data_IF_501075535641
#
_entry.id   IF_501075535641
#
_cell.length_a   1.000
_cell.length_b   1.000
_cell.length_c   1.000
_cell.angle_alpha   90.00
_cell.angle_beta   90.00
_cell.angle_gamma   90.00
#
_symmetry.space_group_name_H-M   'P 1'
#
loop_
_entity.id
_entity.type
_entity.pdbx_description
1 polymer ?
#
# COMPACT_ATOMS: atom_id res chain seq x y z
N UNK A 1 -39.31 2.62 29.00
CA UNK A 1 -38.63 3.17 28.66
C UNK A 1 -37.65 2.99 27.50
N UNK A 2 -37.54 2.63 26.32
CA UNK A 2 -36.78 2.33 24.98
C UNK A 2 -36.19 3.22 24.20
N UNK A 3 -34.58 2.85 24.38
CA UNK A 3 -33.80 3.86 24.28
C UNK A 3 -33.77 3.61 22.71
N UNK A 4 -33.69 4.14 21.86
CA UNK A 4 -33.47 4.43 20.50
C UNK A 4 -32.47 4.49 19.87
N UNK A 5 -31.40 4.03 19.87
CA UNK A 5 -30.30 3.96 18.73
C UNK A 5 -30.16 4.72 17.89
N UNK A 6 -30.04 5.92 17.44
CA UNK A 6 -29.81 6.90 16.25
C UNK A 6 -28.57 6.04 15.83
N UNK A 7 -28.96 5.07 14.74
CA UNK A 7 -27.66 5.00 13.79
C UNK A 7 -27.34 6.07 12.55
N UNK A 8 -25.99 6.47 12.67
CA UNK A 8 -25.61 7.57 12.19
C UNK A 8 -25.71 6.99 10.67
N UNK A 9 -26.48 7.76 9.58
CA UNK A 9 -26.35 7.74 8.10
C UNK A 9 -25.18 7.52 7.39
N UNK A 10 -24.33 5.94 7.17
CA UNK A 10 -23.09 5.53 6.32
C UNK A 10 -23.38 6.45 4.93
N UNK A 11 -22.40 6.79 4.37
CA UNK A 11 -22.46 7.32 2.72
C UNK A 11 -23.36 5.87 2.09
N UNK A 12 -24.68 6.89 1.40
CA UNK A 12 -25.31 5.82 0.14
C UNK A 12 -24.45 5.45 -0.66
N UNK A 13 -25.22 4.22 -1.78
CA UNK A 13 -24.60 3.83 -2.98
C UNK A 13 -24.11 4.86 -3.58
N UNK A 14 -25.44 5.47 -3.58
CA UNK A 14 -25.50 6.73 -4.33
C UNK A 14 -24.82 8.05 -4.59
N UNK A 15 -24.84 8.22 -3.08
CA UNK A 15 -23.10 9.42 -2.66
C UNK A 15 -22.27 9.17 -3.49
N UNK A 16 -21.48 7.75 -2.68
CA UNK A 16 -20.37 7.08 -3.58
C UNK A 16 -20.25 7.24 -5.11
N UNK A 17 -21.18 6.57 -5.91
CA UNK A 17 -21.36 6.82 -7.51
C UNK A 17 -21.06 8.20 -8.03
N UNK A 18 -22.22 8.94 -7.49
CA UNK A 18 -21.94 10.61 -7.15
C UNK A 18 -20.56 11.04 -7.37
N UNK A 19 -19.72 10.56 -6.34
CA UNK A 19 -18.28 10.93 -6.43
C UNK A 19 -17.21 10.24 -7.49
N UNK A 20 -18.22 9.57 -8.02
CA UNK A 20 -17.17 8.51 -8.51
C UNK A 20 -16.97 8.31 -10.33
N UNK A 21 -16.90 9.85 -10.56
CA UNK A 21 -16.16 10.07 -11.84
C UNK A 21 -14.90 9.91 -12.13
N UNK A 22 -14.07 9.41 -11.06
CA UNK A 22 -12.36 9.47 -10.86
C UNK A 22 -12.41 7.76 -10.81
N UNK A 23 -11.71 6.96 -11.94
CA UNK A 23 -11.24 5.98 -11.71
C UNK A 23 -10.04 5.46 -10.53
N UNK A 24 -10.09 4.45 -9.98
CA UNK A 24 -9.36 3.66 -9.43
C UNK A 24 -8.60 4.32 -7.67
N UNK A 25 -9.63 5.23 -7.80
CA UNK A 25 -9.14 6.33 -6.29
C UNK A 25 -9.38 5.57 -5.13
N UNK A 26 -8.29 5.37 -4.12
CA UNK A 26 -8.97 5.65 -2.76
C UNK A 26 -9.25 6.70 -2.16
N UNK A 27 -10.48 6.48 -1.19
CA UNK A 27 -11.28 7.19 -0.81
C UNK A 27 -10.80 6.88 0.84
N UNK A 28 -10.72 8.30 1.32
CA UNK A 28 -9.81 8.62 2.71
C UNK A 28 -11.58 8.66 3.52
N UNK A 29 -12.19 8.10 4.83
CA UNK A 29 -13.06 8.46 5.16
C UNK A 29 -12.87 7.83 6.90
N UNK A 30 -12.76 8.65 7.98
CA UNK A 30 -12.49 8.92 8.79
C UNK A 30 -11.10 8.34 9.20
N UNK A 31 -10.99 7.29 9.93
CA UNK A 31 -9.29 6.86 10.06
C UNK A 31 -9.17 5.48 8.62
N UNK A 32 -9.63 5.46 7.87
CA UNK A 32 -9.88 4.15 6.80
C UNK A 32 -9.34 4.91 5.36
N UNK A 33 -8.59 4.03 4.77
CA UNK A 33 -8.39 4.19 3.19
C UNK A 33 -8.98 3.22 3.02
N UNK A 34 -10.27 3.38 1.63
CA UNK A 34 -11.12 2.41 1.22
C UNK A 34 -10.39 2.37 0.12
N UNK A 35 -10.85 1.10 -1.04
CA UNK A 35 -10.53 1.19 -2.59
C UNK A 35 -12.05 0.34 -3.00
N UNK A 36 -12.81 1.07 -3.36
CA UNK A 36 -14.56 0.76 -3.44
C UNK A 36 -14.91 -0.12 -4.68
N UNK A 37 -14.18 -0.16 -5.86
CA UNK A 37 -13.56 -0.35 -6.90
C UNK A 37 -13.47 -2.00 -6.81
N UNK A 38 -12.09 -1.89 -6.17
CA UNK A 38 -11.40 -3.61 -5.81
C UNK A 38 -12.50 -4.04 -3.97
N UNK A 39 -13.28 -3.43 -3.40
CA UNK A 39 -14.20 -3.56 -2.43
C UNK A 39 -12.89 -4.49 -1.24
N UNK A 40 -11.73 -3.76 -0.83
CA UNK A 40 -11.32 -3.20 0.27
C UNK A 40 -11.10 -2.25 0.86
N UNK A 41 -11.02 -2.20 1.98
CA UNK A 41 -10.05 -1.28 3.18
C UNK A 41 -9.44 -1.16 4.33
N UNK A 42 -8.40 -0.55 4.70
CA UNK A 42 -7.49 -0.58 5.71
C UNK A 42 -7.49 0.51 6.55
N UNK A 43 -7.78 0.27 7.46
CA UNK A 43 -7.48 1.06 9.21
C UNK A 43 -6.21 1.80 9.52
N UNK A 44 -6.29 2.75 9.82
CA UNK A 44 -5.20 3.28 10.46
C UNK A 44 -5.40 3.65 11.62
N UNK A 45 -4.13 3.44 12.74
CA UNK A 45 -4.17 3.67 13.96
C UNK A 45 -3.08 4.73 14.15
N UNK A 46 -2.19 5.10 13.30
CA UNK A 46 -0.92 5.61 14.22
C UNK A 46 -0.55 7.04 13.34
N UNK A 47 -0.68 6.48 12.00
CA UNK A 47 -0.63 7.03 11.17
C UNK A 47 -1.70 7.78 10.37
N UNK A 48 -1.68 9.07 9.86
CA UNK A 48 -2.84 9.98 8.95
C UNK A 48 -2.98 8.86 7.84
N UNK A 49 -4.47 8.78 7.73
CA UNK A 49 -5.27 8.36 6.10
C UNK A 49 -4.86 8.59 5.27
N UNK A 50 -4.45 9.78 4.86
CA UNK A 50 -3.42 10.16 3.87
C UNK A 50 -2.13 10.19 3.49
N UNK A 51 -1.30 10.13 4.62
CA UNK A 51 0.39 9.44 4.64
C UNK A 51 -0.25 8.27 4.48
N UNK A 52 -1.48 7.06 4.75
CA UNK A 52 -1.36 5.93 4.11
C UNK A 52 -1.53 6.10 2.87
N UNK A 53 -2.76 6.10 2.49
CA UNK A 53 -3.15 6.38 0.87
C UNK A 53 -1.81 6.36 -0.15
N UNK A 54 -0.99 7.88 0.22
CA UNK A 54 -0.28 8.07 -0.31
C UNK A 54 1.10 7.06 -0.18
N UNK A 55 1.01 6.07 0.83
CA UNK A 55 2.45 5.02 1.23
C UNK A 55 2.21 4.24 0.15
N UNK A 56 0.59 3.79 0.36
CA UNK A 56 0.12 2.48 -0.81
C UNK A 56 0.82 3.04 -2.56
N UNK A 57 0.28 4.05 -2.30
CA UNK A 57 0.74 4.64 -3.79
C UNK A 57 2.48 4.69 -4.22
N UNK A 58 2.95 5.03 -3.49
CA UNK A 58 4.27 4.79 -3.55
C UNK A 58 4.88 3.33 -3.36
N UNK A 59 4.59 2.69 -2.62
CA UNK A 59 4.32 1.13 -2.50
C UNK A 59 4.56 0.66 -3.86
N UNK A 60 3.44 0.54 -4.77
CA UNK A 60 3.52 0.48 -5.94
C UNK A 60 4.27 0.61 -6.93
N UNK A 61 4.72 2.44 -6.97
CA UNK A 61 6.12 2.98 -7.99
C UNK A 61 7.06 2.40 -7.64
N UNK A 62 7.71 1.96 -6.24
CA UNK A 62 8.70 1.18 -6.31
C UNK A 62 9.11 -0.56 -6.36
N UNK A 63 8.03 -0.90 -6.66
CA UNK A 63 7.99 -2.08 -7.21
C UNK A 63 6.86 -2.73 -7.80
N UNK A 64 7.11 -2.01 -9.05
CA UNK A 64 5.75 -2.01 -10.13
C UNK A 64 5.26 -3.46 -10.06
N UNK A 65 4.43 -4.16 -9.96
CA UNK A 65 3.18 -5.08 -10.95
C UNK A 65 2.06 -4.96 -10.91
N UNK A 66 2.01 -5.36 -12.34
CA UNK A 66 0.60 -4.87 -13.51
C UNK A 66 -0.36 -5.83 -12.96
N UNK A 67 0.08 -7.44 -12.52
CA UNK A 67 -0.91 -8.67 -12.43
C UNK A 67 -1.27 -8.69 -10.73
N UNK A 68 -0.59 -7.43 -9.79
CA UNK A 68 -0.54 -7.59 -8.57
C UNK A 68 -1.69 -6.74 -8.14
N UNK A 69 -3.07 -6.73 -7.47
CA UNK A 69 -3.83 -6.05 -6.83
C UNK A 69 -3.13 -5.06 -5.64
N UNK A 70 -3.94 -3.39 -5.98
CA UNK A 70 -3.36 -2.58 -4.27
C UNK A 70 -3.66 -3.19 -2.99
N UNK A 71 -4.64 -3.80 -2.88
CA UNK A 71 -4.63 -4.42 -1.70
C UNK A 71 -3.39 -5.31 -0.99
N UNK A 72 -2.39 -5.79 -1.61
CA UNK A 72 -1.13 -6.43 -1.02
C UNK A 72 -0.12 -5.61 -1.12
N UNK A 73 -0.07 -4.15 -1.91
CA UNK A 73 1.19 -3.32 -1.05
C UNK A 73 0.25 -2.82 0.09
N UNK A 74 -1.05 -2.74 0.23
CA UNK A 74 -2.02 -1.86 1.52
C UNK A 74 -1.74 -2.97 2.89
N UNK A 75 -1.25 -3.97 2.44
CA UNK A 75 -1.30 -4.72 3.69
C UNK A 75 0.13 -4.81 3.51
N UNK A 76 1.35 -4.48 3.11
CA UNK A 76 2.64 -4.99 3.39
C UNK A 76 3.20 -3.33 4.06
N UNK A 77 2.18 -2.12 3.60
CA UNK A 77 2.85 -1.15 4.00
C UNK A 77 1.69 -0.83 5.66
N UNK A 78 1.06 -1.61 5.82
CA UNK A 78 0.59 -1.70 7.36
C UNK A 78 1.72 -1.76 8.39
N UNK A 79 2.69 -2.44 7.99
CA UNK A 79 3.82 -2.50 9.04
C UNK A 79 4.29 -1.56 9.68
N UNK A 80 4.48 -0.15 8.80
CA UNK A 80 4.86 0.86 9.13
C UNK A 80 3.58 1.81 9.82
N UNK A 81 2.01 1.58 9.97
CA UNK A 81 1.34 2.15 10.80
C UNK A 81 1.18 1.17 12.18
N UNK A 82 1.29 0.04 12.09
CA UNK A 82 1.82 -0.58 13.73
C UNK A 82 3.08 -0.10 13.97
N UNK A 83 4.47 -0.10 13.28
CA UNK A 83 5.01 0.37 14.10
C UNK A 83 4.99 2.09 14.59
N UNK A 84 4.63 2.83 13.93
CA UNK A 84 4.37 4.24 14.32
C UNK A 84 3.14 4.47 15.43
N UNK A 85 3.18 3.11 15.87
CA UNK A 85 2.09 3.42 16.78
C UNK A 85 3.56 3.23 18.24
N UNK A 86 4.21 2.33 18.16
CA UNK A 86 5.35 2.16 19.21
C UNK A 86 6.34 3.20 19.26
N UNK A 87 7.04 3.19 17.80
CA UNK A 87 7.87 4.23 17.58
C UNK A 87 7.72 5.50 16.96
N UNK A 88 7.70 6.74 17.91
CA UNK A 88 7.21 8.36 17.40
C UNK A 88 8.38 8.70 16.92
N UNK A 89 9.93 8.19 16.36
CA UNK A 89 10.49 8.56 15.57
C UNK A 89 10.27 8.29 14.16
N UNK A 90 9.99 6.79 14.35
CA UNK A 90 9.25 6.18 13.23
C UNK A 90 8.21 6.80 12.24
N UNK A 91 7.13 6.82 13.55
CA UNK A 91 6.22 7.74 12.76
C UNK A 91 6.58 9.47 12.03
N UNK A 92 7.32 10.04 12.72
CA UNK A 92 7.72 11.18 12.26
C UNK A 92 8.73 11.07 11.05
N UNK A 93 9.41 9.92 10.62
CA UNK A 93 9.91 9.50 9.45
C UNK A 93 9.03 9.40 8.38
N UNK A 94 8.19 8.37 8.49
CA UNK A 94 6.95 8.16 7.62
C UNK A 94 6.12 9.29 7.33
N UNK A 95 5.87 10.08 7.93
CA UNK A 95 4.90 11.45 8.09
C UNK A 95 5.53 12.29 7.10
N UNK A 96 6.90 12.93 7.80
CA UNK A 96 7.38 13.65 7.13
C UNK A 96 7.97 13.45 5.78
N UNK A 97 8.69 11.88 5.68
CA UNK A 97 8.80 11.73 4.25
C UNK A 97 7.35 11.67 3.22
N UNK A 98 6.79 11.53 3.32
CA UNK A 98 5.22 11.72 2.70
C UNK A 98 4.74 13.13 2.23
N UNK A 99 5.28 13.77 3.66
CA UNK A 99 4.78 15.36 3.62
C UNK A 99 6.11 16.07 2.44
N UNK A 100 7.03 15.64 2.26
CA UNK A 100 8.57 15.98 1.38
C UNK A 100 7.99 15.54 0.30
N UNK A 101 7.25 14.70 -0.07
CA UNK A 101 7.08 13.83 -1.40
C UNK A 101 6.26 14.52 -2.08
N UNK A 102 4.90 14.41 -1.42
CA UNK A 102 3.86 15.55 -1.74
C UNK A 102 4.16 17.04 -2.19
N UNK A 103 4.67 17.48 -1.27
CA UNK A 103 5.80 19.05 -1.21
C UNK A 103 5.96 18.84 -3.17
N UNK A 104 7.28 18.18 -3.26
CA UNK A 104 8.04 18.31 -4.54
C UNK A 104 6.71 17.48 -5.68
N UNK A 105 5.77 16.75 -5.58
CA UNK A 105 4.64 16.89 -6.55
C UNK A 105 3.75 17.73 -6.89
N UNK A 106 3.62 18.85 -5.85
CA UNK A 106 2.93 20.59 -6.07
C UNK A 106 1.64 19.74 -6.17
N UNK A 107 0.86 21.07 -6.48
CA UNK A 107 -0.96 21.33 -6.63
C UNK A 107 -1.23 19.52 -6.54
N UNK A 108 -1.85 18.78 -5.70
CA UNK A 108 -2.84 17.86 -5.80
C UNK A 108 -2.17 16.71 -4.91
N UNK A 109 -0.81 16.80 -4.49
CA UNK A 109 0.41 16.05 -3.82
C UNK A 109 0.67 14.71 -4.96
N UNK A 110 1.46 13.75 -3.97
CA UNK A 110 2.00 12.36 -5.21
C UNK A 110 1.07 11.71 -5.67
N UNK A 111 -0.26 11.57 -5.04
CA UNK A 111 -1.02 10.55 -5.85
C UNK A 111 -2.21 11.86 -6.64
N UNK A 112 -1.54 12.80 -6.67
CA UNK A 112 -2.72 13.60 -7.84
C UNK A 112 -1.73 14.09 -8.90
N UNK A 113 -0.55 13.02 -9.28
CA UNK A 113 0.26 13.10 -10.53
C UNK A 113 -0.40 12.18 -10.98
N UNK A 114 -1.03 12.32 -12.88
CA UNK A 114 -1.52 11.70 -13.66
C UNK A 114 -0.78 10.32 -14.12
N UNK A 115 0.63 10.79 -14.79
CA UNK A 115 1.83 9.73 -15.17
C UNK A 115 2.67 9.49 -14.40
N UNK A 116 2.76 7.85 -14.36
CA UNK A 116 3.73 7.56 -13.83
C UNK A 116 5.29 7.82 -13.98
N UNK A 117 5.90 8.33 -14.90
CA UNK A 117 6.86 8.88 -14.78
C UNK A 117 7.03 10.11 -14.37
N UNK A 118 6.30 11.00 -14.32
CA UNK A 118 6.14 11.93 -13.13
C UNK A 118 6.61 11.38 -12.14
N UNK A 119 5.95 10.52 -11.52
CA UNK A 119 6.00 10.05 -9.71
C UNK A 119 7.20 9.56 -9.97
N UNK A 120 7.92 8.53 -10.84
CA UNK A 120 8.71 8.15 -10.67
C UNK A 120 10.32 8.98 -10.54
N UNK A 121 10.39 10.09 -11.18
CA UNK A 121 10.78 11.17 -11.37
C UNK A 121 11.66 12.02 -10.28
N UNK A 122 10.07 12.28 -9.39
CA UNK A 122 10.42 12.11 -7.90
C UNK A 122 11.00 11.19 -6.78
N UNK A 123 10.65 9.90 -7.05
CA UNK A 123 10.99 8.62 -6.69
C UNK A 123 12.77 9.11 -6.52
N UNK A 124 13.17 8.84 -7.68
CA UNK A 124 14.65 8.75 -8.34
C UNK A 124 15.14 10.23 -7.21
N UNK A 125 14.86 11.72 -6.97
CA UNK A 125 14.96 12.47 -6.13
C UNK A 125 15.11 12.29 -4.87
N UNK A 126 14.95 11.23 -4.44
CA UNK A 126 14.67 11.31 -2.71
C UNK A 126 14.93 9.67 -2.39
N UNK A 127 15.30 8.95 -3.54
CA UNK A 127 15.96 7.43 -3.97
C UNK A 127 16.60 7.26 -2.12
N UNK A 128 17.80 8.46 -2.15
CA UNK A 128 18.66 8.34 -0.94
C UNK A 128 18.41 8.58 0.52
N UNK A 129 17.03 8.79 0.34
CA UNK A 129 16.70 9.12 1.89
C UNK A 129 16.38 8.13 2.76
N UNK A 130 16.57 8.78 4.20
CA UNK A 130 16.04 7.09 4.97
C UNK A 130 14.85 6.69 4.93
N UNK A 131 13.61 7.77 4.15
CA UNK A 131 12.19 7.64 4.07
C UNK A 131 11.87 6.67 3.29
N UNK A 132 12.82 6.89 1.74
CA UNK A 132 12.77 5.88 1.11
C UNK A 132 13.08 4.71 1.36
N UNK A 133 14.87 4.31 1.66
CA UNK A 133 15.32 3.16 2.19
C UNK A 133 14.99 2.28 2.93
N UNK A 134 13.67 3.10 3.87
CA UNK A 134 12.86 2.25 5.56
C UNK A 134 11.57 2.14 4.50
N UNK A 135 10.89 2.40 3.68
CA UNK A 135 9.74 1.84 2.82
C UNK A 135 10.22 0.55 2.14
N UNK A 136 11.23 1.10 0.93
CA UNK A 136 11.96 0.05 0.15
C UNK A 136 12.58 -1.28 0.61
N UNK A 137 13.59 -0.93 1.79
CA UNK A 137 13.48 -2.08 2.55
C UNK A 137 12.76 -3.19 3.27
N UNK A 138 11.58 -2.04 3.62
CA UNK A 138 10.44 -3.00 4.31
C UNK A 138 9.85 -3.88 3.01
N UNK A 139 9.76 -2.94 2.02
CA UNK A 139 8.92 -3.82 0.59
C UNK A 139 9.20 -5.05 0.24
N UNK A 140 10.37 -5.35 0.61
CA UNK A 140 11.36 -6.68 -0.20
C UNK A 140 10.86 -8.20 0.64
N UNK A 141 9.92 -7.70 1.98
CA UNK A 141 10.00 -8.76 2.90
C UNK A 141 8.49 -8.98 2.88
N UNK A 142 7.95 -7.78 3.25
CA UNK A 142 6.56 -7.28 3.49
C UNK A 142 5.36 -7.49 2.66
N UNK A 143 5.65 -7.21 1.38
CA UNK A 143 5.33 -7.72 -0.20
C UNK A 143 5.16 -9.31 -0.76
N UNK A 144 6.66 -9.39 -0.76
CA UNK A 144 7.00 -10.69 -1.64
C UNK A 144 7.24 -12.09 -0.77
N UNK A 145 6.91 -11.87 0.91
CA UNK A 145 6.51 -12.42 1.79
C UNK A 145 4.99 -13.21 2.18
N UNK A 146 3.85 -12.79 0.91
CA UNK A 146 2.59 -13.06 1.42
C UNK A 146 2.19 -14.21 0.68
N UNK A 147 2.03 -15.07 1.06
CA UNK A 147 2.29 -16.44 0.50
C UNK A 147 0.56 -16.79 -0.12
N UNK A 148 -0.23 -15.70 -0.84
CA UNK A 148 -1.38 -15.01 -1.67
C UNK A 148 -0.55 -14.67 -2.62
N UNK A 149 0.94 -14.13 -2.98
CA UNK A 149 1.46 -13.81 -4.06
C UNK A 149 2.52 -14.79 -4.57
N UNK A 150 2.78 -15.70 -3.61
CA UNK A 150 3.84 -17.11 -4.15
C UNK A 150 3.45 -17.26 -5.78
N UNK A 151 2.48 -17.89 -5.75
CA UNK A 151 2.13 -18.31 -7.47
C UNK A 151 2.55 -16.99 -8.40
N UNK A 152 1.90 -16.00 -8.43
CA UNK A 152 2.31 -14.87 -8.91
C UNK A 152 3.96 -15.17 -9.41
N UNK A 153 4.50 -15.02 -8.69
CA UNK A 153 5.78 -15.28 -8.58
C UNK A 153 6.92 -16.41 -9.01
N UNK A 154 5.77 -17.44 -9.77
CA UNK A 154 6.42 -18.86 -9.78
C UNK A 154 7.27 -18.96 -8.83
N UNK A 155 7.03 -19.09 -6.93
CA UNK A 155 7.52 -19.59 -5.93
C UNK A 155 6.37 -20.59 -5.16
N UNK A 156 6.99 -21.87 -5.49
CA UNK A 156 6.49 -22.96 -5.02
C UNK A 156 5.91 -23.10 -3.10
N UNK A 157 6.78 -21.70 -2.42
CA UNK A 157 7.11 -21.98 -1.26
C UNK A 157 7.87 -22.33 -0.38
N UNK A 158 8.00 -22.61 0.77
CA UNK A 158 9.28 -23.17 1.63
C UNK A 158 9.41 -24.44 1.37
N UNK A 159 10.75 -25.23 0.57
CA UNK A 159 11.34 -26.49 0.74
C UNK A 159 11.94 -27.41 1.86
N UNK A 160 12.12 -26.32 2.97
CA UNK A 160 12.86 -27.37 3.63
C UNK A 160 11.87 -28.29 4.75
N UNK A 161 10.56 -28.00 4.83
CA UNK A 161 9.38 -28.91 5.44
C UNK A 161 9.21 -30.33 4.58
N UNK A 162 9.68 -29.85 3.59
CA UNK A 162 9.23 -30.78 2.21
C UNK A 162 10.43 -31.51 1.60
N UNK A 163 11.67 -31.36 2.31
CA UNK A 163 12.84 -32.35 1.58
C UNK A 163 13.24 -31.70 0.69
N UNK A 164 13.57 -30.49 0.27
CA UNK A 164 14.18 -29.47 -1.15
C UNK A 164 13.10 -29.43 -2.08
N UNK A 165 13.27 -28.48 -3.09
CA UNK A 165 13.39 -28.54 -4.56
C UNK A 165 13.87 -29.40 -5.73
N UNK A 166 14.22 -30.48 -5.29
CA UNK A 166 14.87 -31.90 -6.07
C UNK A 166 13.97 -32.40 -6.72
N UNK A 167 12.94 -32.87 -5.77
CA UNK A 167 11.70 -33.42 -7.10
C UNK A 167 10.27 -32.52 -6.86
N UNK A 168 10.51 -31.07 -6.78
CA UNK A 168 9.34 -30.35 -6.79
C UNK A 168 9.91 -28.99 -7.52
N UNK A 169 9.87 -28.70 -8.27
CA UNK A 169 9.92 -27.48 -8.95
C UNK A 169 11.70 -26.84 -9.30
N UNK A 170 12.41 -27.96 -9.09
CA UNK A 170 13.73 -27.43 -8.85
C UNK A 170 13.96 -26.67 -10.84
N UNK A 171 13.62 -27.84 -11.60
CA UNK A 171 13.56 -28.00 -13.07
C UNK A 171 12.01 -27.57 -13.92
N UNK A 172 10.95 -26.82 -12.92
CA UNK A 172 10.05 -26.20 -13.25
C UNK A 172 10.36 -24.74 -13.84
N UNK A 173 11.31 -24.15 -14.15
CA UNK A 173 11.83 -22.99 -14.77
C UNK A 173 11.74 -22.70 -16.56
N UNK A 174 10.95 -21.88 -16.83
CA UNK A 174 10.49 -21.88 -17.78
C UNK A 174 11.65 -20.85 -18.47
N UNK A 175 12.56 -20.15 -17.79
CA UNK A 175 13.59 -18.99 -18.18
C UNK A 175 14.83 -19.26 -18.37
N UNK A 176 15.28 -20.37 -17.82
CA UNK A 176 17.01 -20.32 -18.96
C UNK A 176 17.12 -21.19 -19.73
#
# INVERSE_FOLDING_TARGET
MTTIYEQRPGLSRRELLKRGTIGAALIITGNAVISPDKAWGLETAALKPDTMATLIKLARDIYPHDSIADRFYAIAVKGHDTKAGTDGAHRELIEAGIADLDARAGAGGYRGLGWEDDRVDILKQIEATPFFQAVRGDLVVSLYNQKELWPHFGYEGESYSKGGYIARGFDDIEWL
#
